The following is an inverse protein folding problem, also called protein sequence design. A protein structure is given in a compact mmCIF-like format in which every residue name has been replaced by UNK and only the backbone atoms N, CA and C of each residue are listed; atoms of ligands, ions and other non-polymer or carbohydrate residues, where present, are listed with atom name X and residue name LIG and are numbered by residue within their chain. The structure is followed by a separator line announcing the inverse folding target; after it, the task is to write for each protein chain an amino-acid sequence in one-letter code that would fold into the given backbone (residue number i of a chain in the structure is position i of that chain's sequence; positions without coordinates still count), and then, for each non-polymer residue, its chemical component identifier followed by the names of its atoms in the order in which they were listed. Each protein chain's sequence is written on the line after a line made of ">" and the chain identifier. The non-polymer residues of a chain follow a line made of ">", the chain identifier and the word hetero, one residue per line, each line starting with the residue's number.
data_IF_760943027897
#
_entry.id   IF_760943027897
#
_cell.length_a   1.000
_cell.length_b   1.000
_cell.length_c   1.000
_cell.angle_alpha   90.00
_cell.angle_beta   90.00
_cell.angle_gamma   90.00
#
_symmetry.space_group_name_H-M   'P 1'
#
loop_
_entity.id
_entity.type
_entity.pdbx_description
1 polymer ?
#
# COMPACT_ATOMS: atom_id res chain seq x y z
N UNK A 1 23.45 29.16 -8.09
CA UNK A 1 23.79 27.72 -6.76
C UNK A 1 24.74 26.48 -7.24
N UNK A 2 25.72 26.01 -6.76
CA UNK A 2 25.89 24.91 -7.05
C UNK A 2 25.84 23.49 -6.33
N UNK A 3 24.83 22.92 -7.10
CA UNK A 3 24.01 22.03 -6.46
C UNK A 3 24.78 20.43 -6.49
N UNK A 4 25.78 20.22 -7.08
CA UNK A 4 26.68 19.32 -7.26
C UNK A 4 27.21 18.25 -6.22
N UNK A 5 27.61 19.03 -5.18
CA UNK A 5 27.49 17.91 -4.04
C UNK A 5 26.70 17.51 -2.95
N UNK A 6 25.63 18.42 -3.19
CA UNK A 6 23.87 17.44 -2.98
C UNK A 6 23.38 16.50 -3.72
N UNK A 7 23.40 16.98 -4.85
CA UNK A 7 23.04 15.31 -5.73
C UNK A 7 23.93 14.43 -5.63
N UNK A 8 25.32 14.41 -5.49
CA UNK A 8 25.97 13.59 -5.49
C UNK A 8 25.96 12.93 -3.92
N UNK A 9 25.73 13.89 -3.14
CA UNK A 9 25.53 12.80 -1.34
C UNK A 9 24.22 12.30 -1.21
N UNK A 10 22.80 12.75 -2.07
CA UNK A 10 21.52 12.02 -2.65
C UNK A 10 22.00 10.39 -3.40
N UNK A 11 22.99 10.56 -4.26
CA UNK A 11 23.52 9.49 -5.19
C UNK A 11 24.19 8.29 -4.52
N UNK A 12 25.09 9.01 -3.96
CA UNK A 12 25.84 8.17 -2.86
C UNK A 12 24.85 6.82 -1.75
N UNK A 13 23.79 7.69 -1.04
CA UNK A 13 22.97 7.60 -0.35
C UNK A 13 22.17 6.05 -1.55
N UNK A 14 21.55 6.40 -2.56
CA UNK A 14 20.66 5.63 -2.73
C UNK A 14 21.58 4.84 -4.00
N UNK A 15 22.94 5.15 -3.93
CA UNK A 15 24.10 3.72 -4.93
C UNK A 15 23.32 3.73 -6.42
N UNK A 16 23.04 5.05 -6.27
CA UNK A 16 22.06 5.05 -8.16
C UNK A 16 22.68 6.13 -8.54
N UNK A 17 23.42 6.04 -10.33
CA UNK A 17 23.17 7.34 -11.03
C UNK A 17 21.93 7.33 -11.97
N UNK A 18 21.25 6.62 -11.55
CA UNK A 18 19.84 6.46 -12.33
C UNK A 18 19.15 8.07 -11.88
N UNK A 19 17.83 8.12 -12.54
CA UNK A 19 16.38 9.04 -12.38
C UNK A 19 15.97 8.84 -10.68
N UNK A 20 15.95 9.59 -9.72
CA UNK A 20 15.96 9.11 -8.06
C UNK A 20 14.53 10.18 -7.80
N UNK A 21 13.51 9.11 -7.85
CA UNK A 21 11.60 10.29 -7.88
C UNK A 21 11.71 10.68 -6.63
N UNK A 22 11.03 11.83 -6.31
CA UNK A 22 10.57 12.19 -4.67
C UNK A 22 9.83 10.98 -4.10
N UNK A 23 8.97 10.33 -4.31
CA UNK A 23 8.12 9.34 -4.12
C UNK A 23 8.20 8.16 -5.75
N UNK A 24 8.43 7.32 -4.96
CA UNK A 24 8.04 5.66 -5.67
C UNK A 24 7.49 4.86 -5.10
N UNK A 25 6.29 4.69 -5.40
CA UNK A 25 5.53 3.49 -4.87
C UNK A 25 6.26 2.04 -5.01
N UNK A 26 6.38 1.37 -3.77
CA UNK A 26 7.03 -0.08 -3.96
C UNK A 26 6.42 -1.20 -4.07
N UNK A 27 6.11 -2.03 -4.77
CA UNK A 27 5.33 -3.29 -4.88
C UNK A 27 6.26 -4.67 -4.59
N UNK A 28 6.98 -4.90 -3.71
CA UNK A 28 7.90 -6.03 -3.10
C UNK A 28 7.44 -6.85 -2.06
N UNK A 29 6.09 -7.20 -1.77
CA UNK A 29 5.46 -8.36 -1.87
C UNK A 29 4.78 -8.79 -2.87
N UNK A 30 3.30 -9.54 -2.05
CA UNK A 30 2.28 -10.25 -2.50
C UNK A 30 1.70 -9.21 -3.18
N UNK A 31 1.53 -8.16 -3.49
CA UNK A 31 0.37 -7.22 -3.91
C UNK A 31 -0.15 -7.19 -5.28
N UNK A 32 0.97 -7.72 -6.36
CA UNK A 32 0.44 -8.11 -7.49
C UNK A 32 -0.21 -9.13 -7.65
N UNK A 33 0.34 -10.69 -6.89
CA UNK A 33 -0.84 -11.40 -6.50
C UNK A 33 -2.02 -11.35 -6.35
N UNK A 34 -2.49 -10.73 -5.24
CA UNK A 34 -3.40 -10.29 -4.29
C UNK A 34 -4.02 -9.90 -5.17
N UNK A 35 -3.86 -8.43 -6.01
CA UNK A 35 -5.04 -7.98 -7.36
C UNK A 35 -5.24 -8.29 -8.03
N UNK A 36 -4.47 -9.17 -8.78
CA UNK A 36 -4.51 -10.64 -9.85
C UNK A 36 -5.74 -11.77 -9.52
N UNK A 37 -5.11 -12.23 -8.24
CA UNK A 37 -6.52 -13.43 -7.98
C UNK A 37 -8.05 -12.38 -7.38
N UNK A 38 -7.66 -11.14 -6.46
CA UNK A 38 -9.22 -10.53 -6.65
C UNK A 38 -9.40 -10.51 -8.16
N UNK A 39 -9.28 -9.67 -9.51
CA UNK A 39 -9.63 -9.77 -10.30
C UNK A 39 -10.47 -11.12 -11.15
N UNK A 40 -9.28 -11.81 -10.95
CA UNK A 40 -10.21 -13.75 -11.53
C UNK A 40 -11.37 -13.79 -10.77
N UNK A 41 -11.30 -13.70 -9.29
CA UNK A 41 -12.35 -14.07 -8.97
C UNK A 41 -13.64 -13.17 -9.28
N UNK A 42 -13.46 -12.12 -9.71
CA UNK A 42 -14.82 -10.92 -10.22
C UNK A 42 -14.79 -10.52 -9.19
N UNK A 43 -14.70 -10.84 -7.76
CA UNK A 43 -15.33 -10.06 -6.85
C UNK A 43 -14.50 -8.46 -6.29
N UNK A 44 -14.62 -7.61 -7.39
CA UNK A 44 -13.51 -6.15 -7.05
C UNK A 44 -14.18 -5.39 -6.64
N UNK A 45 -15.56 -5.74 -5.80
CA UNK A 45 -16.03 -4.39 -4.56
C UNK A 45 -15.73 -4.82 -3.33
N UNK A 46 -16.44 -3.80 -2.60
CA UNK A 46 -16.84 -4.19 -1.11
C UNK A 46 -16.82 -5.75 -0.24
N UNK A 47 -17.09 -6.77 -1.34
CA UNK A 47 -17.45 -7.99 -0.72
C UNK A 47 -16.26 -8.99 -1.77
N UNK A 48 -15.77 -9.71 -0.85
CA UNK A 48 -14.73 -10.55 -1.13
C UNK A 48 -13.46 -11.51 -0.49
N UNK A 49 -13.31 -12.53 -0.74
CA UNK A 49 -12.63 -13.26 0.20
C UNK A 49 -11.33 -12.35 1.22
N UNK A 50 -10.45 -11.59 -0.22
CA UNK A 50 -9.39 -10.52 0.96
C UNK A 50 -9.74 -9.34 1.82
N UNK A 51 -11.09 -9.20 1.66
CA UNK A 51 -12.03 -8.13 2.01
C UNK A 51 -12.05 -8.90 3.51
N UNK A 52 -12.61 -9.61 3.39
CA UNK A 52 -13.22 -10.41 4.86
C UNK A 52 -11.61 -10.72 5.15
N UNK A 53 -11.22 -11.43 5.06
CA UNK A 53 -9.83 -11.77 5.79
C UNK A 53 -8.88 -10.53 6.33
N UNK A 54 -8.65 -9.25 5.28
CA UNK A 54 -8.27 -8.17 6.03
C UNK A 54 -9.20 -7.53 7.33
N UNK A 55 -10.26 -7.67 6.98
CA UNK A 55 -11.36 -7.38 8.52
C UNK A 55 -10.53 -8.12 9.64
N UNK A 56 -11.01 -9.65 9.51
CA UNK A 56 -10.55 -10.06 10.78
C UNK A 56 -9.53 -10.24 11.40
N UNK A 57 -7.79 -10.13 10.03
CA UNK A 57 -7.18 -9.85 10.63
C UNK A 57 -6.79 -8.60 11.43
N UNK A 58 -7.07 -7.26 11.09
CA UNK A 58 -7.63 -6.36 12.34
C UNK A 58 -7.65 -6.72 13.65
N UNK A 59 -9.26 -7.39 13.93
CA UNK A 59 -9.84 -7.53 14.40
C UNK A 59 -9.07 -8.48 15.47
N UNK A 60 -8.10 -9.72 15.16
CA UNK A 60 -7.41 -10.20 15.49
C UNK A 60 -5.74 -9.62 16.58
N UNK A 61 -5.78 -8.92 15.33
CA UNK A 61 -4.38 -7.15 15.96
C UNK A 61 -4.60 -6.81 16.91
N UNK A 62 -6.00 -6.19 16.58
CA UNK A 62 -6.46 -4.68 17.52
C UNK A 62 -7.07 -5.41 18.72
N UNK A 63 -7.52 -6.18 18.76
CA UNK A 63 -8.07 -7.37 19.93
C UNK A 63 -10.08 -6.43 19.85
N UNK A 64 -10.60 -5.78 18.76
CA UNK A 64 -11.76 -4.71 18.42
C UNK A 64 -12.35 -6.05 18.15
N UNK A 65 -13.91 -6.38 18.70
CA UNK A 65 -15.27 -7.12 18.32
C UNK A 65 -15.38 -6.91 16.91
N UNK A 66 -15.40 -6.07 16.37
CA UNK A 66 -15.34 -6.06 14.65
C UNK A 66 -14.61 -4.83 14.03
N UNK A 67 -14.31 -5.10 12.53
CA UNK A 67 -13.82 -4.10 12.03
C UNK A 67 -14.38 -4.20 10.61
N UNK A 68 -14.40 -2.83 9.73
CA UNK A 68 -15.25 -2.68 9.11
C UNK A 68 -13.86 -2.07 7.66
N UNK A 69 -14.31 -2.24 6.61
CA UNK A 69 -13.27 -2.41 5.91
C UNK A 69 -13.95 -1.18 4.52
N UNK A 70 -12.91 -0.05 4.71
CA UNK A 70 -13.71 1.39 4.23
C UNK A 70 -13.08 1.36 3.05
N UNK A 71 -13.03 2.31 1.20
CA UNK A 71 -12.10 2.99 0.47
C UNK A 71 -11.08 3.61 1.02
N UNK A 72 -11.31 4.69 2.35
CA UNK A 72 -10.60 5.91 2.59
C UNK A 72 -10.69 6.40 3.69
N UNK A 73 -10.27 6.93 4.72
CA UNK A 73 -10.68 7.46 5.94
C UNK A 73 -11.74 8.67 6.24
N UNK A 74 -11.75 8.94 5.05
CA UNK A 74 -12.74 9.93 4.47
C UNK A 74 -14.81 9.29 4.66
N UNK A 75 -14.39 8.06 4.21
CA UNK A 75 -15.92 7.31 4.28
C UNK A 75 -15.99 6.60 5.52
N UNK A 76 -14.60 6.12 6.13
CA UNK A 76 -14.69 5.66 7.40
C UNK A 76 -15.14 6.22 8.60
N UNK A 77 -15.17 7.99 8.65
CA UNK A 77 -15.68 8.93 9.05
C UNK A 77 -16.79 9.40 9.10
N UNK A 78 -17.51 9.21 7.85
CA UNK A 78 -18.56 9.27 8.13
C UNK A 78 -19.70 8.14 8.12
N UNK A 79 -19.37 7.00 8.31
CA UNK A 79 -20.26 5.63 8.59
C UNK A 79 -20.59 6.78 10.56
#
# INVERSE_FOLDING_TARGET
>A
MDTSKFNQFVRDIYQTNNFIPLHEPRFLGNEKKYVSDTIDSTFVSSVGAYVNDFESKIQHFTGCAKAIATVNGTAALHI
#
